data_IF_119526938874
#
_entry.id   IF_119526938874
#
_cell.length_a   1.000
_cell.length_b   1.000
_cell.length_c   1.000
_cell.angle_alpha   90.00
_cell.angle_beta   90.00
_cell.angle_gamma   90.00
#
_symmetry.space_group_name_H-M   'P 1'
#
loop_
_entity.id
_entity.type
_entity.pdbx_description
1 polymer ?
#
# COMPACT_ATOMS: atom_id res chain seq x y z
N UNK A 1 22.79 -30.71 5.14
CA UNK A 1 21.46 -30.56 3.92
C UNK A 1 20.27 -29.64 3.89
N UNK A 2 20.30 -28.70 3.94
CA UNK A 2 19.16 -27.66 4.60
C UNK A 2 18.28 -27.57 3.10
N UNK A 3 17.16 -28.16 2.75
CA UNK A 3 16.75 -28.01 1.36
C UNK A 3 15.96 -26.97 1.16
N UNK A 4 16.89 -26.19 0.04
CA UNK A 4 15.65 -24.73 -0.39
C UNK A 4 14.55 -25.32 -0.39
N UNK A 5 13.68 -24.29 0.03
CA UNK A 5 12.02 -24.15 -0.23
C UNK A 5 11.85 -23.95 -1.20
N UNK A 6 11.42 -24.82 -2.51
CA UNK A 6 10.56 -24.05 -3.34
C UNK A 6 10.07 -23.07 -3.60
N UNK A 7 10.33 -21.88 -4.28
CA UNK A 7 9.70 -20.70 -4.60
C UNK A 7 8.30 -21.00 -4.85
N UNK A 8 7.68 -20.54 -4.17
CA UNK A 8 6.16 -20.34 -4.45
C UNK A 8 6.06 -19.83 -6.05
N UNK A 9 4.74 -20.84 -6.88
CA UNK A 9 4.81 -20.39 -7.88
C UNK A 9 3.96 -19.32 -8.09
N UNK A 10 4.34 -18.02 -8.86
CA UNK A 10 4.10 -17.22 -9.49
C UNK A 10 1.82 -17.71 -9.52
N UNK A 11 1.34 -16.73 -9.00
CA UNK A 11 0.29 -17.31 -9.54
C UNK A 11 0.36 -17.45 -10.99
N UNK A 12 -0.46 -18.10 -11.80
CA UNK A 12 -0.77 -18.01 -12.95
C UNK A 12 -1.46 -16.64 -13.59
N UNK A 13 -1.28 -16.04 -14.61
CA UNK A 13 -1.21 -15.20 -15.37
C UNK A 13 -2.91 -14.90 -15.21
N UNK A 14 -3.80 -14.44 -14.58
CA UNK A 14 -5.38 -14.14 -14.76
C UNK A 14 -5.58 -13.65 -16.24
N UNK A 15 -5.50 -14.14 -17.41
CA UNK A 15 -5.57 -13.68 -18.78
C UNK A 15 -6.85 -12.66 -18.75
N UNK A 16 -7.24 -11.63 -19.32
CA UNK A 16 -8.14 -10.75 -19.19
C UNK A 16 -8.43 -9.52 -17.58
N UNK A 17 -6.98 -9.78 -17.01
CA UNK A 17 -7.08 -8.54 -16.10
C UNK A 17 -8.02 -7.11 -16.64
N UNK A 18 -8.75 -6.06 -16.16
CA UNK A 18 -9.33 -5.04 -16.61
C UNK A 18 -8.19 -4.17 -16.58
N UNK A 19 -7.98 -3.15 -16.98
CA UNK A 19 -7.75 -2.11 -17.14
C UNK A 19 -7.48 -1.30 -15.63
N UNK A 20 -6.22 -1.36 -14.99
CA UNK A 20 -5.84 -0.86 -13.56
C UNK A 20 -5.88 0.95 -13.97
N UNK A 21 -5.53 1.56 -15.02
CA UNK A 21 -5.77 2.73 -15.07
C UNK A 21 -6.75 3.34 -14.87
N UNK A 22 -6.48 4.28 -13.97
CA UNK A 22 -7.63 5.17 -13.75
C UNK A 22 -8.95 4.61 -12.91
N UNK A 23 -8.07 3.48 -12.08
CA UNK A 23 -9.22 2.28 -11.61
C UNK A 23 -9.73 3.52 -9.90
N UNK A 24 -9.02 4.46 -9.74
CA UNK A 24 -9.64 5.22 -8.42
C UNK A 24 -8.36 4.32 -7.29
N UNK A 25 -7.51 3.82 -7.71
CA UNK A 25 -7.02 2.45 -6.39
C UNK A 25 -5.77 3.68 -6.07
N UNK A 26 -6.20 3.76 -4.52
CA UNK A 26 -5.29 4.06 -3.30
C UNK A 26 -4.43 3.21 -2.52
N UNK A 27 -3.56 3.41 -2.32
CA UNK A 27 -2.53 2.82 -1.74
C UNK A 27 -2.36 2.94 0.25
N UNK A 28 -2.11 2.39 1.24
CA UNK A 28 -2.64 3.16 2.31
C UNK A 28 -1.51 2.21 2.92
N UNK A 29 -0.31 3.05 3.29
CA UNK A 29 0.84 2.31 4.13
C UNK A 29 0.77 2.82 5.73
N UNK A 30 0.09 2.03 6.86
CA UNK A 30 0.72 2.97 8.66
C UNK A 30 2.19 2.27 8.33
N UNK A 31 2.62 3.72 8.95
CA UNK A 31 4.24 4.11 8.90
C UNK A 31 4.21 3.58 10.69
N UNK A 32 4.66 2.95 11.14
CA UNK A 32 5.33 2.76 12.61
C UNK A 32 6.56 1.98 12.44
N UNK A 33 7.61 2.82 12.73
CA UNK A 33 8.86 2.08 13.11
C UNK A 33 9.63 1.59 11.48
N UNK A 34 9.43 2.13 10.66
CA UNK A 34 9.48 1.62 9.21
C UNK A 34 10.35 2.04 8.44
N UNK A 35 11.22 2.50 8.60
CA UNK A 35 12.63 3.60 8.23
C UNK A 35 13.24 2.57 7.57
N UNK A 36 13.62 1.65 7.87
CA UNK A 36 14.52 0.79 6.61
C UNK A 36 14.40 0.60 5.98
N UNK A 37 12.34 0.15 5.87
CA UNK A 37 11.71 -0.51 4.84
C UNK A 37 11.40 0.34 3.62
N UNK A 38 10.43 1.43 4.16
CA UNK A 38 9.40 1.94 3.67
C UNK A 38 9.92 2.99 2.21
N UNK A 39 10.97 2.85 2.41
CA UNK A 39 11.18 3.67 0.72
C UNK A 39 11.08 3.05 -0.43
N UNK A 40 11.43 1.35 0.24
CA UNK A 40 11.65 0.60 -0.91
C UNK A 40 9.95 -0.18 -1.26
N UNK A 41 9.60 -0.11 -0.28
CA UNK A 41 7.90 -0.30 -0.78
C UNK A 41 7.09 0.59 -1.31
N UNK A 42 7.42 1.55 -1.03
CA UNK A 42 7.45 2.55 -1.63
C UNK A 42 7.72 3.16 -3.26
N UNK A 43 8.49 2.65 -3.65
CA UNK A 43 9.20 1.84 -4.85
C UNK A 43 9.28 0.86 -5.65
N UNK A 44 8.47 0.01 -5.12
CA UNK A 44 7.21 -1.00 -5.06
C UNK A 44 5.89 -0.61 -5.55
N UNK A 45 5.42 0.56 -5.19
CA UNK A 45 4.17 0.55 -5.14
C UNK A 45 4.09 0.86 -7.28
N UNK A 46 2.98 0.04 -7.57
CA UNK A 46 2.75 -0.37 -9.11
C UNK A 46 2.59 1.38 -9.75
N UNK A 47 2.90 1.64 -11.06
CA UNK A 47 2.47 3.34 -11.55
C UNK A 47 1.45 3.73 -11.84
N UNK A 48 0.37 2.43 -11.80
CA UNK A 48 -0.73 2.86 -12.20
C UNK A 48 -2.18 3.37 -10.76
N UNK A 49 -1.35 2.89 -9.69
CA UNK A 49 -2.13 3.23 -8.36
C UNK A 49 -1.90 5.11 -8.37
N UNK A 50 -3.14 5.57 -8.52
CA UNK A 50 -3.16 7.13 -8.52
C UNK A 50 -2.58 7.68 -7.40
N UNK A 51 -3.30 6.94 -6.45
CA UNK A 51 -2.05 8.07 -4.81
C UNK A 51 -1.62 6.69 -3.66
N UNK A 52 -0.76 7.22 -2.71
CA UNK A 52 -0.23 6.73 -1.99
C UNK A 52 0.09 7.18 -0.59
N UNK A 53 -1.36 6.87 0.47
CA UNK A 53 -0.93 7.51 1.73
C UNK A 53 -0.16 6.68 2.60
N UNK A 54 0.65 7.65 3.54
CA UNK A 54 1.67 6.69 4.06
C UNK A 54 0.99 7.83 5.28
N UNK A 55 0.80 7.04 6.49
CA UNK A 55 0.59 7.10 7.76
C UNK A 55 1.43 7.50 8.70
N UNK A 56 1.98 8.45 9.17
CA UNK A 56 2.72 8.03 10.45
C UNK A 56 1.55 8.36 11.92
N UNK A 57 2.09 7.14 12.25
CA UNK A 57 1.18 6.85 13.42
C UNK A 57 1.78 7.42 14.88
N UNK A 58 2.58 8.60 14.53
CA UNK A 58 2.96 8.76 15.84
C UNK A 58 4.42 8.41 16.16
N UNK A 59 5.32 7.31 15.43
CA UNK A 59 6.11 6.85 15.38
C UNK A 59 7.72 7.90 15.75
N UNK A 60 7.68 7.31 16.54
CA UNK A 60 9.11 7.68 17.19
C UNK A 60 11.00 7.80 16.54
N UNK A 61 10.88 7.17 15.13
CA UNK A 61 11.72 7.03 14.43
C UNK A 61 11.57 7.80 13.51
N UNK A 62 10.25 9.10 13.28
CA UNK A 62 10.13 10.44 12.82
C UNK A 62 9.92 9.90 10.99
N UNK A 63 9.45 8.22 11.00
CA UNK A 63 9.39 7.38 9.24
C UNK A 63 8.61 8.49 8.55
N UNK A 64 7.28 9.56 8.82
CA UNK A 64 6.81 9.93 8.26
C UNK A 64 7.76 11.17 7.20
N UNK A 65 8.47 11.97 8.49
CA UNK A 65 9.50 13.00 8.29
C UNK A 65 10.65 12.22 6.91
N UNK A 66 10.95 11.37 7.45
CA UNK A 66 12.03 10.66 6.54
C UNK A 66 11.17 9.75 5.04
N UNK A 67 9.84 9.76 5.08
CA UNK A 67 9.23 9.93 3.56
C UNK A 67 8.75 11.06 2.76
N UNK A 68 8.78 12.26 3.72
CA UNK A 68 8.63 13.79 3.30
C UNK A 68 10.05 13.63 2.15
N UNK A 69 10.77 13.63 3.46
CA UNK A 69 12.04 14.39 3.27
C UNK A 69 12.91 14.02 1.33
N UNK A 70 12.57 12.13 1.45
CA UNK A 70 13.03 11.38 0.54
C UNK A 70 12.54 12.28 -0.80
N UNK A 71 11.65 12.33 -0.95
CA UNK A 71 10.13 13.10 -1.82
C UNK A 71 10.06 11.73 -3.19
N UNK A 72 10.62 10.27 -2.55
CA UNK A 72 10.80 9.34 -3.98
C UNK A 72 9.55 9.28 -4.80
N UNK A 73 8.83 9.38 -4.70
CA UNK A 73 7.45 9.24 -5.49
C UNK A 73 6.54 10.50 -4.90
N UNK A 74 6.05 10.92 -6.47
CA UNK A 74 4.94 12.24 -6.08
C UNK A 74 3.68 12.03 -5.76
N UNK A 75 3.17 11.24 -6.05
CA UNK A 75 2.01 10.57 -5.62
C UNK A 75 1.81 10.57 -3.83
N UNK A 76 2.82 10.08 -3.32
CA UNK A 76 2.95 10.11 -1.63
C UNK A 76 2.42 11.24 -1.28
N UNK A 77 1.32 10.70 -0.31
CA UNK A 77 0.82 11.97 1.28
C UNK A 77 1.51 11.62 2.11
N UNK A 78 2.28 11.99 2.80
CA UNK A 78 2.12 11.46 4.64
C UNK A 78 1.17 12.47 5.18
N UNK A 79 0.33 11.47 5.94
CA UNK A 79 -0.75 11.85 7.08
C UNK A 79 -0.14 11.61 8.20
N UNK A 80 -0.44 12.99 9.55
CA UNK A 80 0.40 12.68 10.77
C UNK A 80 -0.40 12.17 11.59
N UNK A 81 -0.72 11.57 12.29
CA UNK A 81 -1.23 11.57 13.70
C UNK A 81 -0.57 11.79 14.83
N UNK A 82 -1.24 12.41 16.03
CA UNK A 82 -0.46 13.09 17.15
C UNK A 82 -0.17 12.31 18.60
N UNK A 83 -0.32 10.66 18.43
CA UNK A 83 -0.10 9.74 18.78
C UNK A 83 -0.10 8.35 18.39
N UNK A 84 0.22 7.11 18.77
CA UNK A 84 0.39 5.89 18.17
C UNK A 84 -1.14 5.61 18.32
N UNK A 85 -1.94 4.99 17.30
CA UNK A 85 -3.81 4.42 17.15
C UNK A 85 -3.50 3.31 16.93
N UNK A 86 -2.29 2.36 16.75
CA UNK A 86 -2.61 0.85 16.82
C UNK A 86 -2.78 1.06 15.13
N UNK A 87 -2.36 -0.03 14.03
CA UNK A 87 -2.58 0.01 12.58
C UNK A 87 -4.19 0.16 12.22
N UNK A 88 -4.45 -0.28 13.20
CA UNK A 88 -5.95 -0.06 12.97
C UNK A 88 -6.87 1.28 12.41
N UNK A 89 -6.01 2.23 13.60
CA UNK A 89 -6.31 3.47 13.87
C UNK A 89 -5.34 4.93 12.40
N UNK A 90 -4.38 3.52 11.94
CA UNK A 90 -3.87 4.33 11.16
C UNK A 90 -4.34 4.16 9.49
N UNK A 91 -4.89 2.85 9.30
CA UNK A 91 -5.59 2.54 8.50
C UNK A 91 -6.93 3.61 7.78
N UNK A 92 -7.33 3.52 9.06
CA UNK A 92 -8.78 4.39 8.75
C UNK A 92 -8.55 5.92 8.68
N UNK A 93 -7.08 6.12 9.09
CA UNK A 93 -6.95 7.69 8.78
C UNK A 93 -6.35 7.61 7.44
N UNK A 94 -5.38 6.80 6.90
CA UNK A 94 -5.44 6.29 5.85
C UNK A 94 -6.58 6.36 4.60
N UNK A 95 -7.50 5.77 5.05
CA UNK A 95 -8.56 5.60 4.29
C UNK A 95 -9.25 6.84 4.29
N UNK A 96 -10.02 7.36 5.18
CA UNK A 96 -10.44 8.86 4.90
C UNK A 96 -9.24 9.56 4.36
N UNK A 97 -8.38 9.93 4.09
CA UNK A 97 -7.51 10.86 3.29
C UNK A 97 -7.31 10.34 2.15
N UNK A 98 -7.48 9.07 1.31
CA UNK A 98 -7.55 8.80 0.28
C UNK A 98 -9.14 8.72 -0.54
N UNK A 99 -10.10 8.47 0.18
CA UNK A 99 -11.42 8.68 -0.17
C UNK A 99 -11.73 10.40 -0.17
N UNK A 100 -11.19 11.29 0.85
CA UNK A 100 -10.89 12.56 0.12
C UNK A 100 -10.63 13.21 -0.96
N UNK A 101 -9.36 12.21 -1.75
CA UNK A 101 -9.14 12.44 -2.99
C UNK A 101 -9.80 11.49 -3.94
N UNK A 102 -11.01 11.43 -3.51
CA UNK A 102 -11.56 10.27 -5.16
C UNK A 102 -11.23 9.24 -4.93
N UNK A 103 -10.69 8.15 -3.93
CA UNK A 103 -10.26 6.79 -3.85
C UNK A 103 -11.83 5.77 -4.07
N UNK A 104 -11.70 4.95 -5.55
CA UNK A 104 -12.74 4.33 -5.52
C UNK A 104 -12.23 2.69 -4.80
N UNK A 105 -11.70 2.74 -4.64
CA UNK A 105 -10.49 1.01 -3.85
C UNK A 105 -9.23 1.64 -3.67
N UNK A 106 -9.46 0.96 -1.87
CA UNK A 106 -8.54 1.28 -0.89
C UNK A 106 -7.45 -0.22 -1.00
N UNK A 107 -6.20 -0.11 -1.12
CA UNK A 107 -5.81 -1.05 -0.74
C UNK A 107 -4.73 -1.29 0.34
N UNK A 108 -4.32 -1.71 1.86
CA UNK A 108 -3.52 -1.85 2.33
C UNK A 108 -1.72 -2.52 2.31
N UNK A 109 -1.32 -1.81 2.42
CA UNK A 109 0.12 -2.38 2.94
C UNK A 109 0.69 -2.12 3.75
N UNK A 110 1.79 -3.31 4.60
CA UNK A 110 2.70 -3.05 5.22
C UNK A 110 3.79 -2.49 5.00
N UNK A 111 4.31 -1.26 5.51
CA UNK A 111 5.84 -0.80 5.32
C UNK A 111 6.98 -1.36 5.88
N UNK A 112 7.00 -2.75 5.93
CA UNK A 112 8.34 -3.55 6.46
C UNK A 112 8.51 -4.39 5.57
N UNK A 113 8.04 -4.27 3.90
CA UNK A 113 8.57 -5.11 2.89
C UNK A 113 8.43 -6.90 2.39
N UNK A 114 7.29 -7.11 3.53
CA UNK A 114 7.16 -8.75 3.45
C UNK A 114 6.63 -9.02 2.20
N UNK A 115 5.44 -7.71 2.05
CA UNK A 115 4.83 -8.35 1.33
C UNK A 115 5.06 -8.35 -0.22
N UNK A 116 4.62 -9.41 -0.87
CA UNK A 116 4.63 -8.96 -2.62
C UNK A 116 3.55 -8.48 -3.10
N UNK A 117 4.05 -7.30 -4.04
CA UNK A 117 3.02 -6.09 -4.24
C UNK A 117 2.77 -6.33 -5.99
N UNK A 118 3.66 -7.44 -6.41
CA UNK A 118 3.33 -8.06 -7.73
C UNK A 118 1.53 -8.66 -7.49
N UNK A 119 1.12 -8.98 -6.48
CA UNK A 119 -0.30 -9.44 -6.64
C UNK A 119 -1.45 -8.69 -6.08
N UNK A 120 -1.31 -7.05 -5.82
CA UNK A 120 -2.22 -6.36 -6.02
C UNK A 120 -3.12 -6.06 -7.19
N UNK A 121 -2.66 -6.59 -8.23
CA UNK A 121 -3.40 -6.53 -10.00
C UNK A 121 -4.98 -7.65 -9.33
N UNK A 122 -4.53 -8.79 -9.05
CA UNK A 122 -5.52 -10.01 -8.78
C UNK A 122 -6.10 -9.95 -7.28
N UNK A 123 -5.65 -9.20 -6.55
CA UNK A 123 -6.55 -8.06 -5.26
C UNK A 123 -7.62 -7.20 -6.19
N UNK A 124 -7.07 -6.32 -6.45
CA UNK A 124 -8.25 -5.25 -7.05
C UNK A 124 -9.38 -5.69 -8.31
N UNK A 125 -8.24 -6.52 -9.16
CA UNK A 125 -9.74 -6.98 -10.54
C UNK A 125 -10.36 -7.71 -9.89
N UNK A 126 -11.29 -8.50 -9.09
CA UNK A 126 -12.49 -8.76 -8.71
C UNK A 126 -13.15 -7.34 -8.04
N UNK A 127 -12.70 -6.69 -7.40
CA UNK A 127 -13.53 -5.40 -7.16
C UNK A 127 -13.71 -4.55 -8.03
N UNK A 128 -12.80 -4.37 -9.21
CA UNK A 128 -13.45 -3.43 -10.43
C UNK A 128 -14.28 -4.05 -11.45
N UNK A 129 -14.50 -5.69 -11.30
CA UNK A 129 -15.81 -6.13 -12.01
C UNK A 129 -16.49 -6.44 -11.18
N UNK A 130 -16.47 -5.64 -10.14
CA UNK A 130 -17.72 -6.16 -9.07
C UNK A 130 -18.11 -7.17 -9.03
N UNK A 131 -17.11 -8.64 -8.87
CA UNK A 131 -17.24 -9.47 -8.48
C UNK A 131 -17.31 -9.73 -6.85
N UNK A 132 -16.36 -8.76 -6.15
CA UNK A 132 -16.09 -9.28 -4.48
C UNK A 132 -15.83 -7.24 -4.15
N UNK A 133 -16.86 -7.10 -2.89
CA UNK A 133 -16.52 -5.95 -2.08
C UNK A 133 -15.17 -5.82 -1.67
N UNK A 134 -14.57 -7.06 -1.45
CA UNK A 134 -13.01 -7.33 -0.41
C UNK A 134 -12.42 -8.31 -1.25
N UNK A 135 -11.64 -8.43 -1.01
CA UNK A 135 -10.34 -9.28 -1.48
C UNK A 135 -8.89 -9.49 -0.02
N UNK A 136 -8.80 -10.71 0.00
CA UNK A 136 -7.38 -10.28 1.23
C UNK A 136 -6.58 -12.00 1.00
#
# INVERSE_FOLDING_TARGET
MVQARSARPLAAPVSGLPSLENSGTWIIIPCYRVRDHILKVIAKIPAWAEGIVCVDDGCPDRSGDFIEAAKADRRVVVVRLSKNRGVGGAVLAGYAEAIRRGARVLVKVDGDDQMDLGYIPHLVAPILLGEADYTK
#
